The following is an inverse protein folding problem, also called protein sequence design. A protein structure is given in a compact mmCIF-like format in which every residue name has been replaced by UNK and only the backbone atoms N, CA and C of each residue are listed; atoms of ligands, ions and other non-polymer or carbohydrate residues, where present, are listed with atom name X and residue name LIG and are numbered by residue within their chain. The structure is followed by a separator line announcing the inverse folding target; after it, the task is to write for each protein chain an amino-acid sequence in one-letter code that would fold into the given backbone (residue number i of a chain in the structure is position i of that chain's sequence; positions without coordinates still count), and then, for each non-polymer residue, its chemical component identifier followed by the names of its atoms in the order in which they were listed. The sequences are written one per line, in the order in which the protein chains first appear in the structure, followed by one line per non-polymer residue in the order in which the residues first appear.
data_IF_970895494063
#
_entry.id   IF_970895494063
#
_cell.length_a   1.000
_cell.length_b   1.000
_cell.length_c   1.000
_cell.angle_alpha   90.00
_cell.angle_beta   90.00
_cell.angle_gamma   90.00
#
_symmetry.space_group_name_H-M   'P 1'
#
loop_
_entity.id
_entity.type
_entity.pdbx_description
1 polymer ?
#
# COMPACT_ATOMS: atom_id res chain seq x y z
N UNK A 1 35.66 -18.86 13.35
CA UNK A 1 34.76 -18.57 14.35
C UNK A 1 33.69 -19.05 14.14
N UNK A 2 33.05 -19.71 15.18
CA UNK A 2 31.20 -19.86 15.19
C UNK A 2 30.75 -19.04 14.31
N UNK A 3 29.86 -18.69 13.31
CA UNK A 3 29.04 -17.87 12.90
C UNK A 3 27.78 -18.32 13.41
N UNK A 4 27.08 -17.15 14.28
CA UNK A 4 26.00 -17.67 15.08
C UNK A 4 25.10 -17.20 14.29
N UNK A 5 24.22 -17.97 13.78
CA UNK A 5 22.58 -17.96 12.88
C UNK A 5 21.83 -17.99 13.44
N UNK A 6 20.86 -17.46 13.07
CA UNK A 6 18.82 -17.45 13.46
C UNK A 6 18.66 -19.48 14.05
N UNK A 7 19.26 -20.44 13.47
CA UNK A 7 18.99 -21.47 13.38
C UNK A 7 19.43 -22.43 14.55
N UNK A 8 20.91 -21.42 15.15
CA UNK A 8 21.86 -22.19 16.36
C UNK A 8 20.86 -21.33 17.22
N UNK A 9 20.10 -20.96 17.51
CA UNK A 9 19.27 -20.04 18.47
C UNK A 9 18.43 -21.15 19.45
N UNK A 10 18.28 -21.17 20.44
CA UNK A 10 17.19 -22.05 20.85
C UNK A 10 15.80 -21.08 20.45
N UNK A 11 14.83 -21.99 20.40
CA UNK A 11 13.84 -22.34 19.48
C UNK A 11 12.48 -20.97 20.52
N UNK A 12 12.85 -20.93 21.90
CA UNK A 12 12.29 -19.59 22.41
C UNK A 12 12.96 -18.24 22.42
N UNK A 13 13.53 -18.28 21.76
CA UNK A 13 14.98 -17.22 21.48
C UNK A 13 14.28 -16.50 20.15
N UNK A 14 14.74 -17.88 19.07
CA UNK A 14 13.86 -17.76 17.84
C UNK A 14 12.64 -16.99 17.21
N UNK A 15 11.40 -18.06 18.65
CA UNK A 15 10.33 -17.59 18.42
C UNK A 15 9.72 -15.93 18.81
N UNK A 16 11.03 -15.60 19.98
CA UNK A 16 10.66 -14.35 20.38
C UNK A 16 11.31 -12.98 19.48
N UNK A 17 12.60 -13.32 18.88
CA UNK A 17 12.72 -12.87 17.43
C UNK A 17 12.11 -12.93 16.36
N UNK A 18 11.25 -13.99 15.90
CA UNK A 18 10.14 -14.04 15.35
C UNK A 18 9.33 -13.14 15.26
N UNK A 19 8.80 -13.12 16.82
CA UNK A 19 7.71 -12.22 17.58
C UNK A 19 7.65 -10.69 17.21
N UNK A 20 9.06 -10.47 17.28
CA UNK A 20 9.52 -8.80 17.61
C UNK A 20 10.36 -8.69 16.33
N UNK A 21 10.43 -9.65 15.21
CA UNK A 21 10.71 -9.21 13.87
C UNK A 21 9.26 -8.97 12.63
N UNK A 22 8.06 -10.25 13.30
CA UNK A 22 7.38 -10.53 12.32
C UNK A 22 5.62 -10.28 12.97
N UNK A 23 5.41 -9.77 14.11
CA UNK A 23 4.42 -9.81 15.12
C UNK A 23 3.42 -9.07 15.36
N UNK A 24 2.25 -8.33 15.37
CA UNK A 24 1.00 -10.04 14.90
C UNK A 24 0.05 -10.04 13.70
N UNK A 25 -0.34 -11.40 13.38
CA UNK A 25 -1.81 -12.02 13.27
C UNK A 25 -2.75 -11.75 12.12
N UNK A 26 -2.03 -11.00 11.42
CA UNK A 26 -3.45 -11.32 9.96
C UNK A 26 -1.77 -11.06 8.69
N UNK A 27 -2.44 -12.10 8.06
CA UNK A 27 -1.85 -12.27 6.52
C UNK A 27 -2.75 -12.08 5.56
N UNK A 28 -1.97 -10.54 4.56
CA UNK A 28 -0.82 -10.31 4.91
C UNK A 28 -0.36 -9.33 5.76
N UNK A 29 0.75 -8.92 6.78
CA UNK A 29 0.83 -8.16 7.53
C UNK A 29 1.25 -6.96 6.63
N UNK A 30 0.27 -5.61 7.35
CA UNK A 30 0.20 -4.45 6.59
C UNK A 30 1.01 -3.42 7.38
N UNK A 31 2.15 -2.49 7.19
CA UNK A 31 3.00 -1.94 7.36
C UNK A 31 2.47 -0.17 6.95
N UNK A 32 2.12 0.56 7.41
CA UNK A 32 1.84 2.21 7.00
C UNK A 32 2.93 2.81 7.04
N UNK A 33 4.03 2.81 6.04
CA UNK A 33 5.11 4.13 6.23
C UNK A 33 4.84 5.42 6.27
N UNK A 34 5.81 6.39 7.09
CA UNK A 34 5.43 7.65 6.86
C UNK A 34 6.51 8.27 6.52
N UNK A 35 6.69 9.59 5.66
CA UNK A 35 7.75 10.07 5.87
C UNK A 35 7.43 11.28 7.18
N UNK A 36 8.51 11.34 8.45
CA UNK A 36 8.30 12.47 9.00
C UNK A 36 8.79 13.77 8.76
N UNK A 37 7.63 14.92 8.90
CA UNK A 37 8.29 16.34 8.50
C UNK A 37 9.54 16.80 9.04
N UNK A 38 10.40 17.22 8.05
CA UNK A 38 11.84 17.38 8.92
C UNK A 38 11.14 19.01 9.56
N UNK A 39 10.64 18.58 10.88
CA UNK A 39 10.74 20.21 11.89
C UNK A 39 11.81 20.31 11.86
N UNK A 40 11.43 21.39 11.34
CA UNK A 40 13.47 22.30 10.67
C UNK A 40 13.68 22.60 11.85
N UNK A 41 15.10 22.60 12.46
CA UNK A 41 15.70 22.50 13.73
C UNK A 41 15.51 23.87 14.26
N UNK A 42 14.88 24.18 15.21
CA UNK A 42 14.35 25.07 16.19
C UNK A 42 15.94 25.49 16.21
N UNK A 43 16.06 27.31 15.45
CA UNK A 43 17.24 27.43 15.47
C UNK A 43 17.78 27.86 17.13
N UNK A 44 18.30 26.66 17.73
CA UNK A 44 19.06 26.54 18.77
C UNK A 44 20.45 27.46 18.82
N UNK A 45 20.26 28.47 19.23
CA UNK A 45 21.25 29.69 18.88
C UNK A 45 22.61 28.59 19.76
N UNK A 46 23.51 28.57 18.60
CA UNK A 46 24.69 27.69 19.00
C UNK A 46 25.67 28.10 20.48
N UNK A 47 25.09 27.67 21.41
CA UNK A 47 26.42 27.62 22.72
C UNK A 47 25.98 26.61 22.95
N UNK A 48 27.06 25.69 23.21
CA UNK A 48 27.24 24.09 23.45
C UNK A 48 27.97 23.16 22.92
N UNK A 49 28.91 23.38 22.73
CA UNK A 49 29.82 22.21 21.80
C UNK A 49 30.15 21.48 23.37
N UNK A 50 29.42 20.34 23.62
CA UNK A 50 29.76 19.37 24.26
C UNK A 50 28.89 17.70 24.31
N UNK A 51 29.90 16.97 23.54
CA UNK A 51 29.36 15.79 24.15
C UNK A 51 28.00 15.45 24.04
N UNK A 52 27.42 15.06 22.99
CA UNK A 52 25.85 14.55 23.14
C UNK A 52 25.54 13.48 22.23
N UNK A 53 26.53 12.32 22.36
CA UNK A 53 25.90 10.94 22.06
C UNK A 53 24.85 10.87 20.53
N UNK A 54 25.93 10.37 19.43
CA UNK A 54 25.66 10.46 17.51
C UNK A 54 24.63 9.22 17.80
N UNK A 55 23.85 9.48 18.48
CA UNK A 55 22.49 8.23 18.47
C UNK A 55 21.17 8.80 18.50
N UNK A 56 20.67 10.08 17.64
CA UNK A 56 19.31 10.38 16.71
C UNK A 56 19.99 10.60 15.38
N UNK A 57 19.99 9.56 14.78
CA UNK A 57 19.82 9.64 13.44
C UNK A 57 18.35 10.16 12.82
N UNK A 58 18.46 11.02 12.57
CA UNK A 58 16.25 11.10 12.40
C UNK A 58 16.61 10.50 11.23
N UNK A 59 15.74 9.03 11.16
CA UNK A 59 15.53 8.48 10.21
C UNK A 59 14.36 9.18 9.84
N UNK A 60 13.97 9.82 8.08
CA UNK A 60 13.28 10.78 7.86
C UNK A 60 12.09 9.51 7.28
N UNK A 61 12.00 8.77 7.80
CA UNK A 61 10.64 7.92 7.83
C UNK A 61 10.09 6.91 8.97
N UNK A 62 8.77 6.60 9.73
CA UNK A 62 8.50 5.64 10.68
C UNK A 62 8.04 4.91 10.02
N UNK A 63 8.07 3.77 10.70
CA UNK A 63 6.76 2.30 10.50
C UNK A 63 5.79 2.46 11.15
N UNK A 64 4.56 2.16 11.13
CA UNK A 64 2.98 2.06 11.99
C UNK A 64 2.81 0.46 11.42
N UNK A 65 3.30 0.20 13.17
CA UNK A 65 3.47 -1.83 13.22
C UNK A 65 1.54 -2.46 12.59
N UNK A 66 1.03 -1.70 13.23
CA UNK A 66 -0.83 -2.25 12.90
C UNK A 66 -1.66 -1.05 12.66
N UNK A 67 -1.33 -0.86 11.33
CA UNK A 67 -2.61 0.01 10.46
C UNK A 67 -4.18 -0.22 10.79
N UNK A 68 -3.79 -1.66 11.53
CA UNK A 68 -5.59 -2.23 11.31
C UNK A 68 -6.14 -2.60 12.55
N UNK A 69 -6.57 -1.52 12.87
CA UNK A 69 -7.83 -1.21 13.81
C UNK A 69 -9.09 -0.59 12.72
N UNK A 70 -8.53 -1.24 11.40
CA UNK A 70 -9.55 -1.31 10.11
C UNK A 70 -9.53 -2.76 9.20
N UNK A 71 -10.65 -3.36 9.59
CA UNK A 71 -10.68 -4.53 9.36
C UNK A 71 -10.47 -4.87 7.67
N UNK A 72 -9.74 -5.55 7.01
CA UNK A 72 -10.07 -5.85 5.78
C UNK A 72 -10.96 -6.15 5.03
N UNK A 73 -12.16 -5.69 5.61
CA UNK A 73 -13.81 -5.76 5.50
C UNK A 73 -14.63 -4.62 5.62
N UNK A 74 -14.24 -3.28 6.66
CA UNK A 74 -14.72 -2.82 6.91
C UNK A 74 -13.98 -1.18 6.16
N UNK A 75 -15.23 -0.42 5.71
CA UNK A 75 -15.06 0.55 5.08
C UNK A 75 -15.97 1.87 6.67
N UNK A 76 -15.29 1.63 7.50
CA UNK A 76 -15.46 2.86 8.91
C UNK A 76 -14.35 3.75 8.91
N UNK A 77 -14.42 4.79 8.78
CA UNK A 77 -13.76 6.08 9.06
C UNK A 77 -13.12 5.79 10.41
N UNK A 78 -11.74 6.07 11.06
CA UNK A 78 -11.28 6.38 11.97
C UNK A 78 -10.28 7.50 12.12
N UNK A 79 -11.06 8.50 12.36
CA UNK A 79 -10.11 9.70 12.06
C UNK A 79 -9.29 10.10 13.13
N UNK A 80 -9.33 9.31 14.38
CA UNK A 80 -8.88 9.69 15.91
C UNK A 80 -7.97 8.79 16.27
N UNK A 81 -7.93 7.68 15.91
CA UNK A 81 -6.48 6.56 16.63
C UNK A 81 -5.22 6.82 16.06
N UNK A 82 -4.52 7.64 15.50
CA UNK A 82 -3.14 8.26 15.38
C UNK A 82 -2.06 8.01 16.32
N UNK A 83 -2.68 8.34 17.59
CA UNK A 83 -2.01 8.53 18.79
C UNK A 83 -1.48 7.54 19.69
N UNK A 84 -1.86 6.39 19.33
CA UNK A 84 -1.42 4.99 20.52
C UNK A 84 -0.70 4.34 19.41
N UNK A 85 -0.49 4.49 18.42
CA UNK A 85 0.61 2.87 17.30
C UNK A 85 1.88 3.03 17.30
N UNK A 86 2.07 1.79 17.88
CA UNK A 86 3.46 1.53 18.10
C UNK A 86 4.39 1.49 16.63
N UNK A 87 4.94 2.73 16.74
CA UNK A 87 6.00 3.39 15.93
C UNK A 87 7.51 2.67 15.93
N UNK A 88 8.08 2.26 14.68
CA UNK A 88 9.28 1.64 15.04
C UNK A 88 9.95 1.98 13.53
N UNK A 89 11.45 1.86 13.77
CA UNK A 89 12.48 2.35 12.93
C UNK A 89 12.92 1.19 12.26
N UNK A 90 13.20 0.87 11.12
CA UNK A 90 14.14 -0.45 10.36
C UNK A 90 15.45 -0.45 11.00
N UNK A 91 16.00 0.51 12.15
CA UNK A 91 17.23 0.21 12.60
C UNK A 91 17.09 -0.92 13.50
N UNK A 92 17.00 -2.19 13.54
CA UNK A 92 17.32 -3.48 14.29
C UNK A 92 18.56 -3.65 14.55
N UNK A 93 18.94 -3.38 15.87
CA UNK A 93 20.44 -3.31 16.59
C UNK A 93 21.41 -4.31 16.13
N UNK A 94 22.56 -3.85 15.96
CA UNK A 94 23.32 -4.48 14.86
C UNK A 94 24.07 -5.17 15.95
N UNK A 95 24.00 -5.96 16.85
CA UNK A 95 24.31 -6.31 17.65
C UNK A 95 25.08 -8.22 17.43
N UNK A 96 24.37 -8.92 16.40
CA UNK A 96 24.93 -9.74 15.67
C UNK A 96 24.72 -9.80 14.18
N UNK A 97 25.61 -9.63 13.23
CA UNK A 97 25.27 -8.83 11.98
C UNK A 97 24.71 -10.32 11.30
N UNK A 98 24.94 -11.27 11.43
CA UNK A 98 24.39 -12.35 10.33
C UNK A 98 22.70 -12.79 10.96
N UNK A 99 22.66 -12.57 12.35
CA UNK A 99 21.31 -13.13 12.90
C UNK A 99 20.54 -11.54 12.23
N UNK A 100 20.96 -10.37 12.42
CA UNK A 100 20.18 -9.05 11.62
C UNK A 100 20.56 -9.10 10.01
N UNK A 101 21.07 -10.04 9.46
CA UNK A 101 21.00 -9.84 7.99
C UNK A 101 19.83 -10.95 7.97
N UNK A 102 19.34 -12.28 8.78
CA UNK A 102 18.27 -13.35 8.48
C UNK A 102 17.28 -12.34 8.78
N UNK A 103 17.10 -11.81 10.04
CA UNK A 103 15.97 -11.38 10.43
C UNK A 103 15.30 -9.89 9.78
N UNK A 104 16.00 -9.21 8.99
CA UNK A 104 15.94 -8.27 8.18
C UNK A 104 15.32 -8.67 6.92
N UNK A 105 15.96 -9.92 6.38
CA UNK A 105 15.40 -11.00 5.07
C UNK A 105 14.11 -11.04 5.07
N UNK A 106 13.63 -11.72 6.09
CA UNK A 106 12.29 -11.80 6.67
C UNK A 106 11.56 -11.07 6.79
N UNK A 107 11.81 -9.80 7.08
CA UNK A 107 11.30 -8.81 7.77
C UNK A 107 10.44 -8.29 6.24
N UNK A 108 11.58 -8.08 5.42
CA UNK A 108 11.30 -7.53 3.68
C UNK A 108 10.33 -8.43 3.21
N UNK A 109 10.07 -10.06 3.27
CA UNK A 109 9.77 -10.82 2.61
C UNK A 109 8.40 -11.26 3.54
N UNK A 110 7.71 -10.88 4.57
CA UNK A 110 6.69 -10.75 4.95
C UNK A 110 5.95 -9.49 5.16
N UNK A 111 6.10 -8.45 5.34
CA UNK A 111 5.89 -7.14 4.68
C UNK A 111 5.10 -6.70 3.64
N UNK A 112 4.08 -6.17 3.95
CA UNK A 112 3.17 -5.22 2.54
C UNK A 112 3.54 -4.19 3.10
N UNK A 113 3.60 -3.42 2.43
CA UNK A 113 3.65 -1.71 2.48
C UNK A 113 2.42 -1.48 2.11
N UNK A 114 1.74 -0.89 2.65
CA UNK A 114 0.54 -0.39 2.94
C UNK A 114 0.24 1.59 2.77
N UNK A 115 -0.48 1.91 2.02
CA UNK A 115 -0.67 3.57 1.94
C UNK A 115 -2.39 3.42 2.01
N UNK A 116 -2.72 3.74 3.20
CA UNK A 116 -4.14 4.22 3.33
C UNK A 116 -4.11 5.69 3.19
N UNK A 117 -4.89 5.53 1.82
CA UNK A 117 -5.59 6.68 0.98
C UNK A 117 -5.23 8.35 1.26
N UNK A 118 -4.33 8.76 0.06
CA UNK A 118 -4.60 9.95 -0.24
C UNK A 118 -5.88 10.86 0.86
N UNK A 119 -5.43 11.09 1.86
CA UNK A 119 -6.75 12.10 2.83
C UNK A 119 -7.31 13.23 1.99
N UNK A 120 -8.57 13.47 2.47
CA UNK A 120 -8.88 14.88 2.07
C UNK A 120 -8.76 15.97 2.10
N UNK A 121 -7.73 15.95 3.61
CA UNK A 121 -6.86 17.14 3.80
C UNK A 121 -5.90 18.10 4.00
N UNK A 122 -5.08 17.11 2.52
CA UNK A 122 -3.73 17.54 2.68
C UNK A 122 -3.45 17.19 0.91
N UNK A 123 -3.62 18.35 1.01
CA UNK A 123 -2.83 18.76 -1.00
C UNK A 123 -1.51 18.21 -0.55
N UNK A 124 -0.81 17.50 0.42
CA UNK A 124 0.56 16.90 0.34
C UNK A 124 0.49 15.55 0.08
N UNK A 125 -0.97 14.88 0.27
CA UNK A 125 -1.18 13.41 0.32
C UNK A 125 -0.79 13.13 -1.13
N UNK A 126 -0.93 14.21 -2.13
CA UNK A 126 -0.74 13.62 -3.32
C UNK A 126 1.11 13.12 -3.97
N UNK A 127 1.18 11.75 -4.53
CA UNK A 127 2.19 11.13 -4.42
C UNK A 127 3.18 10.71 -3.17
N UNK A 128 2.21 10.35 -2.14
CA UNK A 128 2.95 9.90 -0.54
C UNK A 128 3.53 8.65 -0.33
N UNK A 129 2.85 7.95 -1.66
CA UNK A 129 3.93 6.99 -1.48
C UNK A 129 5.04 6.47 -2.60
N UNK A 130 5.59 7.59 -3.22
CA UNK A 130 6.50 8.19 -4.42
C UNK A 130 7.43 9.37 -2.98
N UNK A 131 6.98 9.74 -2.12
CA UNK A 131 7.74 11.03 -1.00
C UNK A 131 8.22 9.65 -0.14
N UNK A 132 7.27 8.90 0.38
CA UNK A 132 8.20 7.89 1.27
C UNK A 132 9.05 6.95 0.87
N UNK A 133 8.81 6.98 -0.43
CA UNK A 133 9.73 5.58 -1.08
C UNK A 133 11.27 6.16 -1.24
N UNK A 134 11.32 7.53 -1.91
CA UNK A 134 12.56 8.19 -1.73
C UNK A 134 12.87 8.90 -0.62
N UNK A 135 12.16 8.98 0.56
CA UNK A 135 12.55 9.64 2.18
C UNK A 135 13.60 8.05 2.49
N UNK A 136 12.86 6.75 2.32
CA UNK A 136 13.67 5.56 2.58
C UNK A 136 14.96 5.61 2.30
N UNK A 137 15.30 6.56 1.23
CA UNK A 137 16.63 6.16 0.38
C UNK A 137 16.53 5.37 -0.38
N UNK A 138 17.66 4.66 -0.98
CA UNK A 138 17.62 3.44 -2.39
C UNK A 138 17.80 2.55 -1.71
N UNK A 139 18.50 1.87 -0.89
CA UNK A 139 18.53 0.36 -0.51
C UNK A 139 17.40 0.46 -0.10
N UNK A 140 16.71 0.91 1.18
CA UNK A 140 15.48 0.30 1.56
C UNK A 140 14.39 0.39 0.97
N UNK A 141 14.10 1.26 -0.33
CA UNK A 141 13.06 1.34 -1.01
C UNK A 141 13.42 0.04 -2.23
N UNK A 142 14.48 -0.80 -2.34
CA UNK A 142 14.23 -1.48 -3.39
C UNK A 142 14.16 -3.17 -2.61
N UNK A 143 14.48 -3.20 -1.05
CA UNK A 143 13.86 -4.20 -0.69
C UNK A 143 12.62 -4.46 -0.66
N UNK A 144 11.45 -3.56 -0.43
CA UNK A 144 10.12 -3.48 -0.37
C UNK A 144 9.95 -4.41 -1.54
N UNK A 145 9.10 -5.32 -1.05
CA UNK A 145 8.48 -6.79 -2.20
C UNK A 145 7.25 -6.14 -2.21
N UNK A 146 6.11 -5.66 -1.73
CA UNK A 146 4.68 -5.76 -1.78
C UNK A 146 4.02 -4.52 -1.70
N UNK A 147 3.43 -4.08 -2.45
CA UNK A 147 2.74 -2.98 -1.60
C UNK A 147 1.27 -2.42 -1.84
N UNK A 148 0.67 -2.14 -1.14
CA UNK A 148 -1.11 -2.10 -1.55
C UNK A 148 -1.64 -0.56 -1.38
N UNK A 149 -2.30 -0.11 -1.48
CA UNK A 149 -2.67 1.35 -1.74
C UNK A 149 -4.06 1.40 -1.82
N UNK A 150 -4.84 1.87 -1.25
CA UNK A 150 -5.98 2.12 -1.02
C UNK A 150 -6.09 3.39 -1.80
N UNK A 151 -7.50 2.91 -3.06
CA UNK A 151 -7.98 3.89 -3.74
C UNK A 151 -9.09 4.78 -3.70
N UNK A 152 -9.99 5.60 -2.46
CA UNK A 152 -11.14 6.15 -2.09
C UNK A 152 -11.98 6.76 -3.05
N UNK A 153 -10.90 7.71 -4.23
CA UNK A 153 -11.26 8.69 -4.93
C UNK A 153 -10.63 8.76 -6.28
N UNK A 154 -11.35 9.17 -7.04
CA UNK A 154 -10.80 9.35 -8.43
C UNK A 154 -9.87 10.92 -8.81
N UNK A 155 -10.13 11.59 -7.81
CA UNK A 155 -9.82 12.84 -7.68
C UNK A 155 -8.00 13.00 -6.89
N UNK A 156 -7.91 12.40 -6.36
CA UNK A 156 -6.45 11.79 -5.44
C UNK A 156 -5.62 11.00 -5.56
N UNK A 157 -5.51 10.15 -6.56
CA UNK A 157 -4.97 8.55 -7.37
C UNK A 157 -4.10 9.43 -8.46
N UNK A 158 -4.89 10.44 -9.72
CA UNK A 158 -4.18 9.87 -11.01
C UNK A 158 -3.02 10.74 -11.24
N UNK A 159 -3.14 11.85 -10.63
CA UNK A 159 -2.00 12.65 -11.05
C UNK A 159 -0.73 11.78 -10.61
N UNK A 160 -0.73 11.36 -9.28
CA UNK A 160 0.57 10.68 -8.64
C UNK A 160 1.02 8.86 -9.49
N UNK A 161 0.18 8.29 -9.99
CA UNK A 161 0.24 7.11 -9.81
C UNK A 161 0.90 6.59 -11.01
N UNK A 162 0.82 7.41 -12.26
CA UNK A 162 2.07 6.92 -13.41
C UNK A 162 3.27 7.06 -12.83
N UNK A 163 3.64 8.32 -12.19
CA UNK A 163 5.35 8.43 -11.64
C UNK A 163 5.55 7.09 -10.71
N UNK A 164 4.77 6.62 -9.77
CA UNK A 164 4.54 5.71 -8.67
C UNK A 164 5.05 4.28 -9.21
N UNK A 165 3.82 4.28 -10.81
CA UNK A 165 3.90 2.82 -11.31
C UNK A 165 5.47 2.80 -12.16
N UNK A 166 6.43 3.82 -12.53
CA UNK A 166 7.57 4.17 -13.36
C UNK A 166 8.64 4.27 -11.60
N UNK A 167 8.20 4.41 -10.71
CA UNK A 167 9.34 4.11 -9.84
C UNK A 167 9.17 2.69 -9.23
N UNK A 168 8.13 2.04 -9.41
CA UNK A 168 7.55 0.30 -9.16
C UNK A 168 8.44 -0.39 -10.02
N UNK A 169 8.54 0.29 -11.37
CA UNK A 169 9.20 -0.97 -12.12
C UNK A 169 10.61 -0.70 -12.13
N UNK A 170 11.27 0.72 -11.83
CA UNK A 170 12.63 0.37 -11.26
C UNK A 170 12.88 -0.30 -10.77
N UNK A 171 11.94 -0.29 -9.23
CA UNK A 171 12.27 -1.02 -7.86
C UNK A 171 12.23 -2.78 -8.39
N UNK A 172 11.13 -3.06 -9.51
CA UNK A 172 11.17 -4.53 -10.04
C UNK A 172 12.70 -4.98 -10.48
N UNK A 173 13.19 -4.05 -11.11
CA UNK A 173 13.75 -4.24 -12.56
C UNK A 173 15.28 -4.57 -11.73
N UNK A 174 15.17 -3.74 -10.85
CA UNK A 174 16.62 -3.36 -10.06
C UNK A 174 16.33 -3.84 -8.18
N UNK A 175 15.52 -4.41 -8.10
CA UNK A 175 15.05 -4.54 -6.74
C UNK A 175 14.33 -5.66 -6.14
N UNK A 176 13.49 -5.78 -5.36
CA UNK A 176 12.79 -6.97 -4.74
C UNK A 176 11.33 -6.80 -5.10
N UNK A 177 10.92 -5.57 -5.47
CA UNK A 177 9.55 -5.81 -5.84
C UNK A 177 8.88 -6.91 -6.66
N UNK A 178 7.68 -7.01 -6.26
CA UNK A 178 7.26 -8.68 -6.82
C UNK A 178 5.61 -7.92 -7.05
N UNK A 179 5.12 -7.61 -6.25
CA UNK A 179 3.37 -6.90 -6.28
C UNK A 179 3.23 -5.79 -5.48
N UNK A 180 2.28 -5.44 -6.69
CA UNK A 180 1.28 -4.11 -6.78
C UNK A 180 -0.29 -4.36 -6.08
N UNK A 181 -0.22 -3.80 -5.00
CA UNK A 181 -2.13 -4.53 -5.38
C UNK A 181 -3.08 -2.80 -5.08
N UNK A 182 -3.86 -2.68 -5.60
CA UNK A 182 -4.81 -1.49 -5.80
C UNK A 182 -6.39 -1.74 -4.91
N UNK A 183 -6.76 -1.21 -4.10
CA UNK A 183 -7.71 -1.81 -3.50
C UNK A 183 -8.99 -0.49 -3.62
N UNK A 184 -10.00 -0.32 -3.94
CA UNK A 184 -10.89 0.23 -4.14
C UNK A 184 -12.29 0.00 -2.99
N UNK A 185 -12.52 1.22 -2.26
CA UNK A 185 -13.75 0.94 -1.59
C UNK A 185 -14.84 0.99 -2.08
N UNK A 186 -15.87 1.21 -1.49
CA UNK A 186 -17.38 1.09 -2.48
C UNK A 186 -17.66 2.29 -2.91
N UNK A 187 -17.44 3.47 -1.96
CA UNK A 187 -17.39 4.89 -2.67
C UNK A 187 -16.92 4.96 -4.01
N UNK A 188 -15.18 4.85 -3.80
CA UNK A 188 -14.57 4.96 -4.94
C UNK A 188 -14.59 3.92 -5.90
N UNK A 189 -15.44 2.73 -6.03
CA UNK A 189 -15.98 1.84 -7.14
C UNK A 189 -17.17 2.52 -7.71
N UNK A 190 -17.82 3.28 -6.39
CA UNK A 190 -18.76 3.71 -7.38
C UNK A 190 -19.18 5.27 -8.36
N UNK A 191 -17.63 5.69 -7.90
CA UNK A 191 -17.76 6.63 -8.92
C UNK A 191 -17.38 6.41 -9.90
N UNK A 192 -15.93 5.53 -9.82
CA UNK A 192 -15.85 5.02 -11.42
C UNK A 192 -16.58 4.18 -12.19
N UNK A 193 -17.60 3.65 -11.43
CA UNK A 193 -19.08 2.96 -12.46
C UNK A 193 -19.72 3.90 -13.18
N UNK A 194 -19.96 5.21 -11.99
CA UNK A 194 -20.87 6.62 -12.03
C UNK A 194 -20.25 7.02 -13.81
N UNK A 195 -18.89 7.87 -13.86
CA UNK A 195 -18.59 7.74 -14.74
C UNK A 195 -18.19 7.22 -15.86
N UNK A 196 -18.08 6.09 -15.57
CA UNK A 196 -18.15 5.10 -17.18
C UNK A 196 -19.36 5.41 -17.34
N UNK A 197 -19.99 5.32 -16.96
CA UNK A 197 -21.82 5.54 -17.28
C UNK A 197 -22.23 6.47 -18.25
N UNK A 198 -21.48 7.79 -18.17
CA UNK A 198 -21.64 8.77 -18.63
C UNK A 198 -22.68 9.58 -17.66
N UNK A 199 -23.13 9.10 -16.36
CA UNK A 199 -23.89 9.63 -15.65
C UNK A 199 -23.54 10.54 -14.30
N UNK A 200 -23.34 11.41 -14.71
CA UNK A 200 -23.09 12.72 -13.90
C UNK A 200 -21.20 12.37 -13.18
N UNK A 201 -20.93 13.75 -12.95
CA UNK A 201 -19.44 14.01 -13.05
C UNK A 201 -18.73 14.03 -14.16
N UNK A 202 -19.21 14.91 -15.25
CA UNK A 202 -18.46 15.30 -16.11
C UNK A 202 -17.48 15.55 -16.05
N UNK A 203 -16.82 16.53 -14.77
CA UNK A 203 -15.62 16.96 -14.59
C UNK A 203 -14.85 16.29 -13.87
N UNK A 204 -14.87 14.41 -13.88
CA UNK A 204 -14.18 13.65 -13.65
C UNK A 204 -13.57 12.57 -14.79
N UNK A 205 -14.16 12.45 -15.32
CA UNK A 205 -14.22 11.94 -17.43
C UNK A 205 -12.92 12.00 -17.22
N UNK A 206 -12.21 13.21 -17.44
CA UNK A 206 -10.56 13.40 -17.70
C UNK A 206 -9.66 12.54 -17.02
N UNK A 207 -10.08 12.76 -15.55
CA UNK A 207 -9.44 11.97 -14.35
C UNK A 207 -9.35 10.69 -14.52
N UNK A 208 -10.44 9.84 -15.08
CA UNK A 208 -10.65 8.73 -15.33
C UNK A 208 -10.00 8.00 -16.20
N UNK A 209 -10.21 8.69 -17.60
CA UNK A 209 -9.41 8.61 -18.58
C UNK A 209 -7.99 8.62 -18.37
N UNK A 210 -7.53 9.67 -17.40
CA UNK A 210 -5.46 9.58 -17.26
C UNK A 210 -5.47 8.93 -15.86
N UNK A 211 -6.67 8.18 -15.13
CA UNK A 211 -6.46 7.06 -14.49
C UNK A 211 -6.11 6.10 -15.56
N UNK A 212 -7.24 5.10 -16.52
CA UNK A 212 -6.91 4.54 -17.50
C UNK A 212 -5.69 4.10 -18.25
N UNK A 213 -5.11 5.44 -18.62
CA UNK A 213 -4.20 5.84 -19.16
C UNK A 213 -2.55 5.35 -18.45
N UNK A 214 -2.79 5.87 -17.51
CA UNK A 214 -1.32 5.29 -16.27
C UNK A 214 -1.10 3.98 -15.66
N UNK A 215 -2.61 3.57 -16.03
CA UNK A 215 -2.36 1.96 -15.11
C UNK A 215 -2.07 1.29 -16.63
N UNK A 216 -2.41 1.74 -17.88
CA UNK A 216 -1.84 1.09 -19.10
C UNK A 216 -0.73 1.19 -19.62
N UNK A 217 -0.22 2.44 -19.30
CA UNK A 217 1.30 3.21 -19.41
C UNK A 217 2.21 2.24 -18.59
N UNK A 218 1.52 1.82 -16.92
CA UNK A 218 2.20 1.01 -16.12
C UNK A 218 2.78 -0.34 -16.02
N UNK A 219 1.41 -0.57 -17.05
CA UNK A 219 1.44 -1.98 -17.69
C UNK A 219 2.27 -2.84 -18.20
N UNK A 220 3.35 -1.96 -19.00
CA UNK A 220 3.82 -2.29 -20.36
C UNK A 220 5.75 -2.79 -19.73
N UNK A 221 5.78 -4.05 -19.82
CA UNK A 221 7.67 -4.28 -18.72
C UNK A 221 7.63 -4.35 -17.49
N UNK A 222 6.29 -4.40 -16.56
CA UNK A 222 6.88 -3.62 -15.24
C UNK A 222 7.54 -4.43 -14.17
N UNK A 223 7.27 -6.14 -14.68
CA UNK A 223 7.86 -7.42 -14.59
C UNK A 223 7.96 -7.37 -12.94
N UNK A 224 6.55 -6.89 -12.07
CA UNK A 224 5.91 -7.30 -11.24
C UNK A 224 4.44 -7.74 -11.20
N UNK A 225 3.72 -8.74 -10.28
CA UNK A 225 2.29 -9.06 -10.21
C UNK A 225 1.08 -7.59 -9.81
N UNK A 226 0.23 -7.25 -10.59
CA UNK A 226 -0.38 -6.07 -10.42
C UNK A 226 -1.48 -6.83 -9.84
N UNK A 227 -2.47 -6.37 -9.16
CA UNK A 227 -4.06 -6.96 -8.71
C UNK A 227 -4.76 -5.86 -8.09
N UNK A 228 -5.90 -5.49 -9.01
CA UNK A 228 -7.49 -4.81 -8.36
C UNK A 228 -7.69 -5.88 -7.71
N UNK A 229 -8.42 -4.83 -6.42
CA UNK A 229 -9.61 -5.41 -5.43
C UNK A 229 -10.59 -4.30 -5.33
N UNK A 230 -11.50 -5.06 -5.64
CA UNK A 230 -13.29 -4.50 -5.67
C UNK A 230 -13.56 -5.20 -4.97
N UNK A 231 -14.19 -4.31 -3.94
CA UNK A 231 -15.61 -4.44 -2.99
C UNK A 231 -16.20 -4.97 -3.46
N UNK A 232 -17.20 -6.42 -2.33
CA UNK A 232 -18.22 -6.55 -2.79
C UNK A 232 -19.32 -5.63 -2.85
N UNK A 233 -20.41 -5.98 -3.19
CA UNK A 233 -21.71 -5.44 -3.26
C UNK A 233 -22.00 -5.49 -1.71
N UNK A 234 -21.97 -4.65 -0.49
CA UNK A 234 -22.19 -4.74 0.89
C UNK A 234 -24.04 -5.59 1.20
N UNK A 235 -24.19 -6.26 1.65
CA UNK A 235 -24.84 -6.64 2.59
C UNK A 235 -26.23 -6.18 2.24
N UNK A 236 -27.38 -6.83 2.10
CA UNK A 236 -28.72 -5.77 1.95
C UNK A 236 -29.01 -4.49 2.44
N UNK A 237 -28.39 -4.47 3.68
CA UNK A 237 -28.68 -3.19 4.04
C UNK A 237 -27.99 -1.63 3.41
N UNK A 238 -26.69 -1.90 3.53
CA UNK A 238 -25.99 -0.88 2.11
C UNK A 238 -26.36 -0.92 1.07
N UNK A 239 -26.71 -2.04 0.56
CA UNK A 239 -26.95 -1.88 -1.19
C UNK A 239 -28.25 -0.95 -1.63
N UNK A 240 -29.22 0.10 -0.56
CA UNK A 240 -30.34 0.72 -0.57
C UNK A 240 -29.38 2.24 -1.17
N UNK A 241 -28.30 2.11 -0.75
CA UNK A 241 -28.00 3.90 -0.31
C UNK A 241 -27.15 3.75 -1.90
N UNK A 242 -26.20 3.18 -2.73
CA UNK A 242 -25.55 3.19 -3.75
C UNK A 242 -25.80 1.94 -4.43
N UNK A 243 -27.26 1.94 -5.25
CA UNK A 243 -27.85 0.91 -6.67
C UNK A 243 -26.65 1.05 -7.46
N UNK A 244 -25.65 -0.06 -7.76
CA UNK A 244 -25.31 -0.19 -9.33
C UNK A 244 -25.65 -0.74 -9.98
N UNK A 245 -25.62 -0.29 -11.45
CA UNK A 245 -26.06 -1.66 -12.56
C UNK A 245 -25.31 -2.23 -13.06
N UNK A 246 -26.05 -3.92 -12.63
CA UNK A 246 -25.06 -4.23 -13.15
C UNK A 246 -24.32 -4.29 -14.41
N UNK A 247 -25.27 -4.30 -15.44
CA UNK A 247 -24.43 -3.93 -17.02
C UNK A 247 -23.43 -3.13 -16.52
N UNK A 248 -23.45 -2.04 -15.93
CA UNK A 248 -22.76 -0.76 -16.08
C UNK A 248 -21.11 -1.10 -15.07
N UNK A 249 -21.44 -2.14 -13.99
CA UNK A 249 -20.73 -2.27 -13.58
C UNK A 249 -19.96 -3.42 -13.69
N UNK A 250 -20.22 -4.56 -14.72
CA UNK A 250 -19.49 -5.76 -15.94
C UNK A 250 -18.47 -4.78 -16.75
N UNK A 251 -19.30 -3.62 -17.22
CA UNK A 251 -18.07 -2.71 -18.15
C UNK A 251 -16.99 -2.36 -17.21
N UNK A 252 -17.35 -1.53 -16.35
CA UNK A 252 -16.06 -1.04 -15.55
C UNK A 252 -15.33 -2.02 -15.32
N UNK A 253 -15.44 -3.08 -14.58
CA UNK A 253 -14.73 -3.98 -14.22
C UNK A 253 -13.61 -4.39 -15.43
N UNK A 254 -14.50 -4.37 -16.51
CA UNK A 254 -14.02 -4.83 -17.71
C UNK A 254 -12.70 -4.38 -18.20
N UNK A 255 -13.23 -2.32 -18.05
CA UNK A 255 -12.23 -1.72 -18.74
C UNK A 255 -11.15 -1.84 -18.07
N UNK A 256 -11.78 -1.79 -16.37
CA UNK A 256 -9.98 -1.10 -15.47
C UNK A 256 -9.42 -2.87 -15.33
N UNK A 257 -9.71 -3.89 -15.99
CA UNK A 257 -8.88 -5.37 -15.80
C UNK A 257 -8.10 -4.45 -17.05
N UNK A 258 -8.62 -4.58 -18.13
CA UNK A 258 -7.52 -4.49 -19.49
C UNK A 258 -6.88 -2.96 -19.14
N UNK A 259 -7.70 -2.36 -18.57
CA UNK A 259 -6.40 -1.01 -18.39
C UNK A 259 -5.01 -0.98 -17.25
N UNK A 260 -5.70 -2.19 -16.00
CA UNK A 260 -4.50 -2.55 -15.56
C UNK A 260 -3.68 -3.39 -15.97
N UNK A 261 -4.57 -4.63 -16.10
CA UNK A 261 -3.99 -6.26 -16.46
C UNK A 261 -3.43 -6.79 -15.71
N UNK A 262 -2.87 -8.07 -15.33
CA UNK A 262 -3.32 -8.85 -14.30
C UNK A 262 -3.99 -9.40 -13.54
N UNK A 263 -4.38 -9.37 -12.27
CA UNK A 263 -5.26 -9.93 -11.67
C UNK A 263 -6.46 -9.15 -11.20
N UNK A 264 -7.60 -9.15 -11.15
CA UNK A 264 -8.89 -8.63 -10.52
C UNK A 264 -10.02 -9.53 -9.68
N UNK A 265 -9.99 -9.40 -8.86
CA UNK A 265 -10.92 -9.50 -7.52
C UNK A 265 -11.84 -8.77 -7.28
N UNK A 266 -13.18 -9.36 -7.59
CA UNK A 266 -14.66 -8.85 -7.04
C UNK A 266 -14.84 -9.74 -5.66
N UNK A 267 -15.04 -8.81 -4.45
CA UNK A 267 -15.86 -9.43 -3.03
C UNK A 267 -14.66 -10.72 -3.32
N UNK A 268 -13.57 -10.37 -3.30
CA UNK A 268 -12.54 -11.19 -2.85
C UNK A 268 -12.15 -12.84 -3.52
N UNK A 269 -13.33 -13.01 -4.89
CA UNK A 269 -12.69 -13.76 -5.74
C UNK A 269 -12.18 -12.90 -7.02
N UNK A 270 -11.61 -13.37 -7.33
CA UNK A 270 -10.54 -13.71 -8.81
C UNK A 270 -11.59 -14.46 -9.88
N UNK A 271 -11.65 -12.56 -10.36
CA UNK A 271 -12.80 -13.00 -11.67
C UNK A 271 -12.29 -12.91 -12.98
N UNK A 272 -11.38 -12.04 -12.82
CA UNK A 272 -10.40 -12.02 -14.22
C UNK A 272 -8.91 -12.36 -14.17
N UNK A 273 -7.97 -12.71 -14.30
CA UNK A 273 -6.48 -13.03 -14.48
C UNK A 273 -5.91 -12.92 -16.20
N UNK A 274 -4.91 -12.25 -16.41
CA UNK A 274 -4.11 -11.96 -17.50
C UNK A 274 -5.03 -11.66 -18.97
N UNK A 275 -5.73 -10.93 -19.30
CA UNK A 275 -7.04 -10.62 -19.98
C UNK A 275 -7.86 -11.49 -20.22
N UNK A 276 -8.07 -12.29 -19.15
CA UNK A 276 -9.19 -13.50 -19.45
C UNK A 276 -9.50 -13.44 -18.09
N UNK A 277 -11.33 -13.56 -18.23
CA UNK A 277 -12.17 -14.08 -17.05
C UNK A 277 -12.19 -15.47 -16.75
N UNK A 278 -11.80 -15.59 -15.77
CA UNK A 278 -11.49 -16.62 -14.78
C UNK A 278 -12.79 -17.10 -14.08
N UNK A 279 -13.78 -16.32 -13.55
CA UNK A 279 -15.15 -16.73 -12.74
C UNK A 279 -16.14 -15.47 -13.09
N UNK A 280 -17.57 -16.33 -12.84
CA UNK A 280 -18.41 -15.09 -13.02
C UNK A 280 -18.72 -14.28 -12.12
N UNK A 281 -19.17 -13.51 -12.33
CA UNK A 281 -19.56 -11.85 -11.65
C UNK A 281 -20.79 -12.08 -11.11
N UNK A 282 -20.96 -12.41 -9.68
CA UNK A 282 -22.53 -12.81 -9.58
C UNK A 282 -22.93 -11.29 -9.02
N UNK A 283 -23.71 -10.48 -9.77
CA UNK A 283 -24.08 -9.62 -9.06
C UNK A 283 -25.48 -10.01 -8.97
N UNK A 284 -26.16 -9.47 -7.81
CA UNK A 284 -27.40 -9.62 -7.50
C UNK A 284 -28.15 -8.99 -8.50
N UNK A 285 -29.08 -9.55 -9.23
CA UNK A 285 -30.26 -8.85 -10.07
C UNK A 285 -31.38 -8.78 -9.07
N UNK A 286 -31.74 -7.29 -9.16
CA UNK A 286 -32.89 -6.82 -8.61
C UNK A 286 -34.18 -7.64 -8.37
#
# INVERSE_FOLDING_TARGET
MSTTTLLLLPREIRDEIYRMVLLPTSVPYLIEPYATEHQPPLKRKAKHKAQRLRYASSVPFKLCLDPTHISPSCCEYHEFAYRNFYHTTLSLLRVNKQIYREARDLFWHSVTFYFPMFTLFDRLAENHAVKVLKAMGQIPSRLVRRMRIKMNSLEWGTSALPKLLQLLASRARYGDFRSLELCWDQWGFFQLVTVNSGNGFENLIDLYDALLDGLRKGSIGCGYERVIRLPADSTKEDATRWKLDPTKTRDTLRVLHFACGGSLYWANKLVWQNYQQVADIDLVEP
#
